data_IF_004642855441
#
_entry.id   IF_004642855441
#
_cell.length_a   1.000
_cell.length_b   1.000
_cell.length_c   1.000
_cell.angle_alpha   90.00
_cell.angle_beta   90.00
_cell.angle_gamma   90.00
#
_symmetry.space_group_name_H-M   'P 1'
#
loop_
_entity.id
_entity.type
_entity.pdbx_description
1 polymer ?
#
# COMPACT_ATOMS: atom_id res chain seq x y z
N UNK A 1 6.51 -0.23 -0.37
CA UNK A 1 7.65 -0.60 -1.04
C UNK A 1 7.51 -0.34 -2.57
N UNK A 2 8.93 -0.59 -3.10
CA UNK A 2 8.95 -0.78 -4.28
C UNK A 2 8.94 -1.92 -5.19
N UNK A 3 8.05 -2.38 -6.03
CA UNK A 3 8.09 -3.59 -6.78
C UNK A 3 8.51 -3.53 -8.04
N UNK A 4 9.34 -4.58 -8.45
CA UNK A 4 10.34 -5.06 -9.54
C UNK A 4 9.99 -6.26 -9.97
N UNK A 5 9.59 -7.00 -11.10
CA UNK A 5 8.97 -7.86 -11.99
C UNK A 5 10.53 -8.51 -12.24
N UNK A 6 11.35 -9.92 -11.51
CA UNK A 6 12.46 -10.44 -12.26
C UNK A 6 11.76 -11.21 -13.27
N UNK A 7 12.63 -11.78 -14.21
CA UNK A 7 11.99 -12.74 -15.20
C UNK A 7 13.38 -13.18 -15.61
N UNK A 8 13.48 -14.85 -15.68
CA UNK A 8 14.86 -15.17 -15.59
C UNK A 8 15.53 -15.19 -16.89
N UNK A 9 17.02 -15.05 -16.69
CA UNK A 9 17.79 -14.79 -17.85
C UNK A 9 17.71 -15.66 -19.11
N UNK A 10 17.43 -17.04 -19.10
CA UNK A 10 17.31 -17.87 -20.34
C UNK A 10 16.31 -18.07 -20.65
N UNK A 11 14.88 -18.06 -19.68
CA UNK A 11 13.17 -18.64 -19.78
C UNK A 11 12.57 -17.10 -19.86
N UNK A 12 13.19 -16.22 -19.98
CA UNK A 12 11.87 -14.77 -19.78
C UNK A 12 11.08 -15.25 -18.45
N UNK A 13 10.90 -16.21 -17.72
CA UNK A 13 9.49 -16.63 -16.48
C UNK A 13 9.73 -16.28 -15.60
N UNK A 14 8.27 -15.34 -15.27
CA UNK A 14 8.35 -14.51 -14.00
C UNK A 14 8.73 -15.49 -13.32
N UNK A 15 9.92 -14.81 -12.06
CA UNK A 15 10.18 -15.06 -10.86
C UNK A 15 10.10 -14.73 -9.46
N UNK A 16 8.79 -13.89 -9.94
CA UNK A 16 7.89 -13.01 -9.01
C UNK A 16 8.89 -11.95 -8.55
N UNK A 17 8.18 -11.23 -7.90
CA UNK A 17 8.47 -9.47 -7.83
C UNK A 17 9.83 -9.38 -6.39
N UNK A 18 10.35 -9.01 -6.85
CA UNK A 18 11.55 -8.48 -5.07
C UNK A 18 11.00 -6.59 -4.76
N UNK A 19 10.40 -6.53 -3.49
CA UNK A 19 9.90 -5.24 -3.16
C UNK A 19 11.22 -5.21 -2.29
N UNK A 20 11.81 -3.49 -2.09
CA UNK A 20 13.00 -3.02 -1.66
C UNK A 20 11.42 -1.43 -1.05
N UNK A 21 12.06 -1.53 0.68
CA UNK A 21 11.60 -0.71 1.19
C UNK A 21 12.16 1.01 0.46
N UNK A 22 11.06 1.62 0.56
CA UNK A 22 11.16 3.00 -0.33
C UNK A 22 11.00 4.59 0.46
N UNK A 23 10.15 4.31 1.26
CA UNK A 23 9.59 5.33 1.80
C UNK A 23 8.67 4.98 2.36
N UNK A 24 8.13 6.68 3.55
CA UNK A 24 6.71 6.47 4.15
C UNK A 24 5.84 7.15 3.73
N UNK A 25 4.21 7.11 3.79
CA UNK A 25 3.50 7.40 3.10
C UNK A 25 2.70 8.23 3.75
N UNK A 26 1.91 9.86 3.77
CA UNK A 26 2.01 10.42 4.94
C UNK A 26 0.39 11.00 4.02
N UNK A 27 -0.59 10.50 4.41
CA UNK A 27 -1.97 10.84 4.21
C UNK A 27 -2.32 12.41 4.72
N UNK A 28 -2.70 13.15 3.31
CA UNK A 28 -3.15 14.56 3.60
C UNK A 28 -4.96 14.37 4.00
N UNK A 29 -5.41 13.81 2.89
CA UNK A 29 -6.33 13.58 2.94
C UNK A 29 -7.33 12.49 2.12
N UNK A 30 -8.37 11.90 2.93
CA UNK A 30 -8.96 10.51 2.47
C UNK A 30 -10.51 11.10 1.73
N UNK A 31 -10.44 10.43 1.02
CA UNK A 31 -12.23 10.52 0.36
C UNK A 31 -12.72 8.96 -0.09
N UNK A 32 -13.81 8.76 -0.40
CA UNK A 32 -14.37 7.55 -0.82
C UNK A 32 -13.57 6.82 -1.29
N UNK A 33 -13.10 5.55 -1.25
CA UNK A 33 -12.36 4.58 -1.96
C UNK A 33 -10.98 5.49 -2.50
N UNK A 34 -10.35 6.65 -1.71
CA UNK A 34 -8.46 6.97 -2.28
C UNK A 34 -8.41 7.99 -1.50
N UNK A 35 -6.90 7.72 -0.76
CA UNK A 35 -6.47 8.35 -0.24
C UNK A 35 -5.23 9.51 -1.02
N UNK A 36 -4.98 10.44 -0.81
CA UNK A 36 -4.15 11.58 -0.97
C UNK A 36 -3.23 11.84 -0.02
N UNK A 37 -1.73 11.97 -0.82
CA UNK A 37 -0.56 12.16 0.55
C UNK A 37 0.58 12.41 -0.38
N UNK A 38 1.57 12.28 0.62
CA UNK A 38 3.17 12.91 -0.05
C UNK A 38 4.04 11.53 0.77
N UNK A 39 4.88 11.51 -0.14
CA UNK A 39 6.06 10.14 0.21
C UNK A 39 7.14 11.43 1.43
N UNK A 40 7.85 10.71 2.33
CA UNK A 40 8.38 11.28 3.24
C UNK A 40 10.07 9.95 3.34
N UNK A 41 11.10 9.96 4.08
CA UNK A 41 11.88 9.68 4.08
C UNK A 41 11.85 8.69 2.81
N UNK A 42 12.49 9.38 1.55
CA UNK A 42 12.55 8.61 0.43
C UNK A 42 13.96 8.40 0.07
N UNK A 43 14.14 6.42 0.17
CA UNK A 43 15.54 6.44 0.31
C UNK A 43 16.15 5.69 -1.22
N UNK A 44 15.24 5.31 -2.05
CA UNK A 44 15.18 4.97 -3.57
C UNK A 44 14.34 6.14 -4.95
N UNK A 45 15.65 6.17 -5.64
CA UNK A 45 15.38 6.98 -6.70
C UNK A 45 13.71 6.88 -7.49
N UNK A 46 12.77 7.70 -7.18
CA UNK A 46 11.60 7.66 -7.66
C UNK A 46 11.41 7.74 -8.96
N UNK A 47 12.16 8.52 -9.51
CA UNK A 47 12.22 8.50 -10.84
C UNK A 47 12.18 6.84 -11.81
N UNK A 48 11.74 6.58 -12.57
CA UNK A 48 11.21 5.56 -13.17
C UNK A 48 10.36 4.65 -12.63
N UNK A 49 9.95 4.87 -11.00
CA UNK A 49 8.86 4.00 -10.48
C UNK A 49 7.45 4.22 -11.37
N UNK A 50 6.79 3.21 -11.77
CA UNK A 50 5.29 3.16 -12.83
C UNK A 50 4.27 3.53 -11.98
N UNK A 51 3.45 3.81 -11.92
CA UNK A 51 2.03 4.46 -11.51
C UNK A 51 1.39 2.44 -10.80
N UNK A 52 1.39 2.72 -9.82
CA UNK A 52 0.89 1.11 -9.54
C UNK A 52 2.23 0.62 -9.24
N UNK A 53 3.39 0.46 -9.16
CA UNK A 53 4.51 0.31 -9.28
C UNK A 53 5.10 0.12 -7.13
N UNK A 54 4.53 1.36 -6.47
CA UNK A 54 4.77 1.80 -5.57
C UNK A 54 3.39 0.94 -4.86
N UNK A 55 3.62 -0.30 -4.02
CA UNK A 55 2.45 -1.05 -3.03
C UNK A 55 3.02 -0.81 -1.65
N UNK A 56 1.88 -0.55 -1.10
CA UNK A 56 1.48 -0.98 0.46
C UNK A 56 1.14 -2.06 1.11
N UNK A 57 2.30 -2.92 1.27
CA UNK A 57 2.38 -4.24 1.80
C UNK A 57 2.37 -3.96 3.47
N UNK A 58 1.73 -5.48 3.93
CA UNK A 58 1.85 -5.77 5.37
C UNK A 58 0.72 -4.56 6.51
N UNK A 59 1.18 -3.08 6.38
CA UNK A 59 0.22 -2.32 6.96
C UNK A 59 -0.85 -2.04 7.06
N UNK A 60 -2.10 -2.30 5.99
CA UNK A 60 -3.01 -2.02 5.92
C UNK A 60 -4.22 -3.15 6.63
N UNK A 61 -3.74 -4.28 6.98
CA UNK A 61 -4.17 -5.32 7.44
C UNK A 61 -4.68 -5.43 8.80
N UNK A 62 -3.47 -4.66 9.62
CA UNK A 62 -3.43 -4.77 10.79
C UNK A 62 -4.41 -3.54 10.85
N UNK A 63 -4.70 -2.62 10.80
CA UNK A 63 -5.90 -1.56 10.69
C UNK A 63 -7.19 -1.87 9.80
N UNK A 64 -7.46 -2.36 9.08
CA UNK A 64 -8.58 -2.71 8.66
C UNK A 64 -9.40 -3.57 9.80
N UNK A 65 -8.86 -4.81 10.42
CA UNK A 65 -9.14 -4.81 11.58
C UNK A 65 -9.82 -4.55 12.97
N UNK A 66 -8.70 -3.61 13.08
CA UNK A 66 -9.50 -2.55 14.46
C UNK A 66 -10.43 -1.26 13.67
N UNK A 67 -10.54 -0.65 12.63
CA UNK A 67 -11.16 0.23 11.96
C UNK A 67 -12.79 -0.62 11.85
N UNK A 68 -12.76 -1.85 11.35
CA UNK A 68 -13.91 -2.52 11.24
C UNK A 68 -14.69 -2.92 12.73
N UNK A 69 -13.69 -3.58 13.93
CA UNK A 69 -14.07 -3.33 15.03
C UNK A 69 -14.95 -1.75 15.30
N UNK A 70 -13.88 -1.08 15.47
CA UNK A 70 -14.57 0.22 15.54
C UNK A 70 -15.98 0.90 15.09
N UNK A 71 -16.03 0.58 13.82
CA UNK A 71 -17.30 0.78 13.30
C UNK A 71 -18.59 -0.12 13.51
N UNK A 72 -18.60 -0.74 14.60
CA UNK A 72 -19.39 -1.58 15.17
C UNK A 72 -19.72 -0.36 16.11
N UNK A 73 -20.98 0.93 15.15
CA UNK A 73 -21.47 1.70 16.67
C UNK A 73 -22.57 0.83 17.22
N UNK A 74 -22.92 0.83 18.21
CA UNK A 74 -23.90 -0.23 18.72
C UNK A 74 -25.01 0.61 19.16
N UNK A 75 -25.96 1.35 18.77
CA UNK A 75 -26.95 1.71 18.40
C UNK A 75 -27.96 1.58 17.72
N UNK A 76 -28.72 0.61 17.58
CA UNK A 76 -30.17 0.45 16.95
C UNK A 76 -30.72 -0.54 18.47
N UNK A 77 -31.67 0.34 19.47
CA UNK A 77 -32.50 -0.53 20.26
C UNK A 77 -34.05 -0.31 20.04
N UNK A 78 -34.50 -1.35 19.50
CA UNK A 78 -36.05 -0.91 20.01
C UNK A 78 -36.79 -0.19 19.14
N UNK A 79 -37.74 -0.40 17.86
CA UNK A 79 -38.79 -0.42 18.05
C UNK A 79 -39.59 -0.72 16.62
#
# INVERSE_FOLDING_TARGET
>A
MVSVEIKGPKTGESLGRVETPCCEVVVDRVIPKVSHGHLEHVHVPLAGVRTGGLQLRSLVKALGRAVESAVRIPGERDQ
#
